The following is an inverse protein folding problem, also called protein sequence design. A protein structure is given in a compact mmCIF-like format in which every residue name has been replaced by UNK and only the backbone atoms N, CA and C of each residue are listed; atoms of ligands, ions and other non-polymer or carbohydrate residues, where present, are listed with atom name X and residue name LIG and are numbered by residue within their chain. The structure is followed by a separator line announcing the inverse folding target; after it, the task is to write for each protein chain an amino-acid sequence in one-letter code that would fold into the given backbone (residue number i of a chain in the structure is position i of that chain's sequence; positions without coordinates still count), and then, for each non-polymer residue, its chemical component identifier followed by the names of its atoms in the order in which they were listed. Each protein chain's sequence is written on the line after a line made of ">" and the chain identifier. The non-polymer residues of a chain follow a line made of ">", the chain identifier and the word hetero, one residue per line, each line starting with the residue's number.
data_IF_898550604046
#
_entry.id   IF_898550604046
#
_cell.length_a   1.000
_cell.length_b   1.000
_cell.length_c   1.000
_cell.angle_alpha   90.00
_cell.angle_beta   90.00
_cell.angle_gamma   90.00
#
_symmetry.space_group_name_H-M   'P 1'
#
loop_
_entity.id
_entity.type
_entity.pdbx_description
1 polymer ?
#
# COMPACT_ATOMS: atom_id res chain seq x y z
N UNK A 1 -57.74 11.16 -43.66
CA UNK A 1 -56.89 12.95 -43.13
C UNK A 1 -56.86 13.05 -41.69
N UNK A 2 -55.62 12.88 -41.59
CA UNK A 2 -54.63 11.92 -40.30
C UNK A 2 -53.99 14.11 -39.65
N UNK A 3 -54.50 14.29 -38.60
CA UNK A 3 -54.49 15.31 -38.06
C UNK A 3 -53.21 15.16 -36.97
N UNK A 4 -51.81 15.44 -37.77
CA UNK A 4 -50.55 15.48 -36.39
C UNK A 4 -50.31 16.68 -36.05
N UNK A 5 -50.74 16.38 -34.39
CA UNK A 5 -50.54 17.82 -33.25
C UNK A 5 -49.10 17.84 -33.31
N UNK A 6 -48.36 18.90 -33.42
CA UNK A 6 -47.18 19.43 -32.89
C UNK A 6 -47.48 19.76 -31.62
N UNK A 7 -46.34 19.20 -31.02
CA UNK A 7 -46.18 19.19 -29.33
C UNK A 7 -45.05 19.59 -29.11
N UNK A 8 -44.76 21.25 -29.11
CA UNK A 8 -43.81 22.13 -28.62
C UNK A 8 -43.24 21.41 -27.12
N UNK A 9 -41.89 20.99 -27.15
CA UNK A 9 -40.93 20.80 -26.27
C UNK A 9 -40.69 22.38 -25.63
N UNK A 10 -40.88 23.23 -25.17
CA UNK A 10 -39.43 24.24 -24.60
C UNK A 10 -39.23 24.05 -23.39
N UNK A 11 -37.96 24.14 -23.42
CA UNK A 11 -37.71 24.51 -21.45
C UNK A 11 -37.49 22.77 -20.59
N UNK A 12 -36.39 22.56 -20.57
CA UNK A 12 -35.91 22.44 -19.10
C UNK A 12 -34.18 21.59 -19.29
N UNK A 13 -33.24 22.45 -19.58
CA UNK A 13 -32.15 22.85 -19.33
C UNK A 13 -31.83 23.27 -17.98
N UNK A 14 -31.12 22.63 -17.04
CA UNK A 14 -30.78 23.26 -15.88
C UNK A 14 -29.59 23.23 -15.96
N UNK A 15 -28.33 24.45 -16.17
CA UNK A 15 -26.91 24.55 -16.10
C UNK A 15 -26.40 23.47 -14.97
N UNK A 16 -25.25 22.67 -15.06
CA UNK A 16 -24.87 22.10 -14.15
C UNK A 16 -23.85 23.09 -13.81
N UNK A 17 -23.43 23.00 -12.33
CA UNK A 17 -22.32 23.91 -11.69
C UNK A 17 -20.82 23.39 -12.41
N UNK A 18 -20.52 24.16 -12.79
CA UNK A 18 -18.90 24.23 -13.26
C UNK A 18 -18.22 24.00 -11.84
N UNK A 19 -17.49 22.66 -11.35
CA UNK A 19 -16.67 22.96 -10.57
C UNK A 19 -15.28 23.21 -10.71
N UNK A 20 -14.75 24.18 -10.88
CA UNK A 20 -13.02 24.36 -11.19
C UNK A 20 -12.28 23.85 -9.73
N UNK A 21 -11.80 23.08 -10.09
CA UNK A 21 -10.76 22.39 -9.22
C UNK A 21 -9.64 22.29 -10.36
N UNK A 22 -9.20 23.89 -10.44
CA UNK A 22 -7.67 24.25 -10.46
C UNK A 22 -7.08 24.19 -9.29
N UNK A 23 -6.10 22.83 -9.20
CA UNK A 23 -5.18 22.16 -8.02
C UNK A 23 -4.15 21.44 -9.08
N UNK A 24 -3.26 21.64 -9.79
CA UNK A 24 -2.31 20.64 -9.89
C UNK A 24 -1.48 20.54 -9.04
N UNK A 25 -1.42 19.45 -7.87
CA UNK A 25 -0.38 18.99 -7.37
C UNK A 25 -0.11 17.98 -8.25
N UNK A 26 1.29 17.71 -7.75
CA UNK A 26 2.46 16.90 -9.13
C UNK A 26 2.57 16.27 -7.69
N UNK A 27 1.92 14.99 -7.41
CA UNK A 27 2.09 13.41 -7.13
C UNK A 27 3.62 13.01 -7.17
N UNK A 28 4.58 13.36 -6.57
CA UNK A 28 5.74 13.04 -6.76
C UNK A 28 5.78 11.58 -5.96
N UNK A 29 5.21 10.35 -6.70
CA UNK A 29 5.64 9.22 -5.96
C UNK A 29 7.01 8.74 -6.18
N UNK A 30 7.89 9.41 -5.10
CA UNK A 30 9.17 8.57 -4.58
C UNK A 30 8.42 7.64 -3.32
N UNK A 31 8.77 6.23 -4.13
CA UNK A 31 8.42 5.61 -2.87
C UNK A 31 9.66 5.11 -2.04
N UNK A 32 9.87 5.39 -0.52
CA UNK A 32 11.21 5.27 -0.08
C UNK A 32 10.54 3.58 0.49
N UNK A 33 11.49 2.49 -0.45
CA UNK A 33 12.13 1.40 0.64
C UNK A 33 12.53 1.63 1.99
N UNK A 34 11.24 1.28 2.97
CA UNK A 34 12.10 1.31 3.86
C UNK A 34 12.66 -0.33 4.51
N UNK A 35 13.25 -0.53 4.61
CA UNK A 35 13.62 -1.87 5.44
C UNK A 35 13.30 -1.59 7.09
N UNK A 36 12.09 -1.76 7.38
CA UNK A 36 11.96 -2.38 8.88
C UNK A 36 11.88 -4.37 8.70
N UNK A 37 14.02 -5.08 9.63
CA UNK A 37 13.03 -4.54 11.14
C UNK A 37 14.39 -5.33 12.01
N UNK A 38 14.57 -4.48 12.43
CA UNK A 38 15.99 -4.63 13.53
C UNK A 38 14.88 -4.85 14.96
N UNK A 39 14.45 -6.11 15.22
CA UNK A 39 13.90 -6.58 16.77
C UNK A 39 14.93 -6.88 17.67
N UNK A 40 15.15 -6.18 18.80
CA UNK A 40 15.39 -5.79 19.96
C UNK A 40 15.02 -7.34 20.60
N UNK A 41 16.08 -8.14 21.17
CA UNK A 41 15.56 -9.25 22.36
C UNK A 41 15.01 -9.24 23.05
N UNK A 42 13.75 -10.15 23.43
CA UNK A 42 12.65 -10.10 24.47
C UNK A 42 13.33 -10.17 25.58
N UNK A 43 13.49 -10.01 26.84
CA UNK A 43 13.95 -10.58 27.67
C UNK A 43 12.86 -11.76 28.55
N UNK A 44 12.79 -12.51 28.52
CA UNK A 44 11.89 -13.21 29.53
C UNK A 44 12.93 -14.55 30.32
N UNK A 45 12.05 -15.05 31.55
CA UNK A 45 12.96 -15.66 32.35
C UNK A 45 14.15 -15.19 33.59
N UNK A 46 13.29 -14.41 34.12
CA UNK A 46 13.24 -14.62 35.83
C UNK A 46 12.44 -15.74 36.77
N UNK A 47 12.83 -16.52 36.78
CA UNK A 47 12.33 -18.18 37.66
C UNK A 47 12.63 -17.19 38.71
N UNK A 48 11.23 -17.33 39.66
CA UNK A 48 10.95 -17.17 41.19
C UNK A 48 10.22 -18.69 41.34
N UNK A 49 11.50 -19.52 42.10
CA UNK A 49 11.46 -20.34 43.27
C UNK A 49 11.25 -19.72 44.19
N UNK A 50 10.46 -20.16 45.14
CA UNK A 50 10.23 -19.78 46.52
C UNK A 50 10.53 -20.84 47.60
N UNK A 51 11.36 -21.06 48.39
CA UNK A 51 11.28 -21.95 49.40
C UNK A 51 12.55 -22.34 50.55
N UNK A 52 12.75 -22.14 51.30
CA UNK A 52 13.23 -22.72 52.49
C UNK A 52 14.54 -21.83 53.01
N UNK A 53 15.16 -21.47 53.92
CA UNK A 53 15.50 -22.24 55.08
C UNK A 53 15.84 -21.04 56.31
N UNK A 54 14.79 -21.22 57.38
CA UNK A 54 15.22 -21.07 58.67
C UNK A 54 17.19 -21.12 59.11
N UNK A 55 18.03 -20.45 59.55
CA UNK A 55 18.52 -20.63 60.48
C UNK A 55 18.60 -19.65 62.04
N UNK A 56 18.27 -20.25 62.86
CA UNK A 56 18.34 -19.86 64.60
C UNK A 56 19.88 -19.56 64.93
N UNK A 57 20.09 -18.75 65.06
CA UNK A 57 21.64 -18.74 66.19
C UNK A 57 21.17 -19.07 67.61
N UNK A 58 21.61 -20.40 68.15
CA UNK A 58 21.24 -20.50 69.69
C UNK A 58 22.32 -20.22 70.67
N UNK A 59 21.47 -19.72 71.70
CA UNK A 59 21.86 -19.84 72.80
C UNK A 59 22.44 -20.72 73.47
N UNK A 60 23.84 -21.02 73.49
CA UNK A 60 24.33 -22.22 74.50
C UNK A 60 24.64 -22.22 76.42
N UNK A 61 23.19 -22.67 76.92
CA UNK A 61 24.26 -22.91 78.21
C UNK A 61 25.59 -22.74 78.27
N UNK A 62 25.91 -22.27 79.43
CA UNK A 62 26.85 -23.29 80.54
C UNK A 62 26.89 -21.92 81.88
N UNK A 63 26.15 -22.77 82.86
CA UNK A 63 26.57 -23.09 84.26
C UNK A 63 27.71 -23.72 84.57
N UNK A 64 28.20 -22.80 85.26
CA UNK A 64 29.51 -23.67 86.40
C UNK A 64 30.02 -21.67 87.17
N UNK A 65 30.40 -22.03 88.35
CA UNK A 65 30.32 -22.87 90.02
C UNK A 65 31.13 -22.19 91.23
N UNK A 66 30.68 -22.25 92.41
CA UNK A 66 31.02 -21.92 93.79
C UNK A 66 31.86 -22.33 93.96
N UNK A 67 33.42 -21.58 94.19
CA UNK A 67 34.19 -22.37 95.30
C UNK A 67 34.72 -21.19 96.23
N UNK A 68 34.21 -21.90 96.99
CA UNK A 68 34.85 -21.19 98.85
C UNK A 68 36.31 -20.99 98.59
N UNK A 69 36.87 -19.69 99.51
CA UNK A 69 37.43 -19.81 100.74
C UNK A 69 38.23 -18.82 101.82
N UNK A 70 37.60 -18.83 102.97
CA UNK A 70 39.06 -18.10 103.75
C UNK A 70 38.93 -16.13 103.58
N UNK A 71 38.92 -16.36 105.07
CA UNK A 71 39.98 -14.82 105.52
C UNK A 71 39.21 -14.03 106.89
N UNK A 72 38.40 -14.50 107.57
CA UNK A 72 38.60 -14.00 108.71
C UNK A 72 39.12 -13.22 109.48
N UNK A 73 38.41 -11.81 110.10
CA UNK A 73 39.09 -11.25 111.02
C UNK A 73 38.48 -9.94 110.89
N UNK A 74 37.04 -9.43 111.59
CA UNK A 74 36.68 -8.58 112.23
C UNK A 74 35.52 -8.11 113.04
N UNK A 75 34.68 -9.13 113.15
CA UNK A 75 33.19 -9.70 114.19
C UNK A 75 33.46 -9.03 115.54
N UNK A 76 33.89 -7.63 116.03
CA UNK A 76 33.98 -6.79 117.12
C UNK A 76 33.78 -5.77 116.86
N UNK A 77 33.83 -5.09 115.26
CA UNK A 77 33.09 -3.39 115.04
C UNK A 77 31.69 -3.51 114.57
N UNK A 78 31.13 -4.68 113.94
CA UNK A 78 30.01 -4.52 113.23
C UNK A 78 28.79 -4.29 114.29
N UNK A 79 28.70 -4.56 115.74
CA UNK A 79 27.65 -4.58 116.22
C UNK A 79 26.80 -3.13 116.54
N UNK A 80 28.19 -2.18 116.28
CA UNK A 80 27.33 -1.09 116.59
C UNK A 80 26.92 -0.44 115.07
N UNK A 81 27.25 -0.53 113.79
CA UNK A 81 26.92 -0.40 112.71
C UNK A 81 25.75 -0.81 112.41
N UNK A 82 25.47 -2.16 113.05
CA UNK A 82 24.30 -2.80 112.43
C UNK A 82 23.27 -2.23 113.32
N UNK A 83 22.99 -1.35 114.47
CA UNK A 83 22.24 -0.62 115.03
C UNK A 83 21.45 0.34 114.69
N UNK A 84 22.34 1.45 113.55
CA UNK A 84 22.62 2.79 113.20
C UNK A 84 21.61 2.45 111.60
N UNK A 85 21.99 1.18 110.78
CA UNK A 85 21.39 0.29 109.68
C UNK A 85 20.20 0.44 109.30
N UNK A 86 19.77 -0.56 110.90
CA UNK A 86 18.89 -1.16 110.89
C UNK A 86 17.25 -0.60 110.50
N UNK A 87 16.96 0.48 110.69
CA UNK A 87 16.09 1.24 109.96
C UNK A 87 15.66 1.53 108.08
N UNK A 88 17.14 1.00 107.57
CA UNK A 88 16.99 1.33 106.23
C UNK A 88 17.36 -0.23 105.34
N UNK A 89 17.28 -1.01 106.04
CA UNK A 89 17.22 -2.71 105.53
C UNK A 89 15.54 -2.65 105.30
N UNK A 90 14.67 -2.71 105.72
CA UNK A 90 13.31 -3.04 104.96
C UNK A 90 13.19 -1.77 103.67
N UNK A 91 13.79 -0.66 103.66
CA UNK A 91 13.73 0.41 102.57
C UNK A 91 14.30 -0.32 100.97
N UNK A 92 15.63 -0.87 101.48
CA UNK A 92 16.39 -1.45 100.58
C UNK A 92 15.61 -2.25 99.77
N UNK A 93 14.88 -3.32 100.43
CA UNK A 93 13.81 -4.37 99.64
C UNK A 93 12.74 -4.04 98.99
N UNK A 94 12.10 -2.88 99.65
CA UNK A 94 10.78 -1.99 98.77
C UNK A 94 11.86 -1.75 97.68
N UNK A 95 12.43 -0.72 97.92
CA UNK A 95 13.61 -0.42 96.98
C UNK A 95 13.98 -0.89 95.12
N UNK A 96 13.94 -2.41 95.97
CA UNK A 96 14.79 -3.52 94.51
C UNK A 96 13.55 -3.53 94.04
N UNK A 97 11.97 -4.04 95.15
CA UNK A 97 11.15 -4.66 94.63
C UNK A 97 10.61 -3.07 93.13
N UNK A 98 10.53 -1.88 94.20
CA UNK A 98 10.11 -0.88 92.99
C UNK A 98 11.30 -0.63 91.88
N UNK A 99 12.67 -1.12 92.13
CA UNK A 99 12.89 -0.85 90.52
C UNK A 99 12.89 -1.98 89.89
N UNK A 100 12.96 -2.53 90.27
CA UNK A 100 12.25 -4.31 89.11
C UNK A 100 11.04 -3.82 88.63
N UNK A 101 9.78 -3.36 88.92
CA UNK A 101 8.51 -2.70 89.11
C UNK A 101 8.83 -2.02 88.12
N UNK A 102 9.51 -1.16 88.01
CA UNK A 102 9.97 0.21 87.15
C UNK A 102 10.69 -0.54 85.85
N UNK A 103 11.81 -1.17 86.06
CA UNK A 103 12.15 -2.17 84.56
C UNK A 103 11.48 -2.46 84.48
N UNK A 104 10.43 -3.26 84.78
CA UNK A 104 9.03 -3.99 83.69
C UNK A 104 8.15 -3.10 83.14
N UNK A 105 8.10 -2.07 83.97
CA UNK A 105 7.04 -1.00 82.85
C UNK A 105 7.94 -0.28 82.34
N UNK A 106 9.50 0.12 82.41
CA UNK A 106 9.46 0.73 81.67
C UNK A 106 9.64 -0.27 79.90
N UNK A 107 10.65 -1.23 80.21
CA UNK A 107 10.45 -2.50 79.25
C UNK A 107 8.86 -2.49 78.61
N UNK A 108 7.94 -2.21 79.46
CA UNK A 108 6.64 -2.38 78.78
C UNK A 108 6.30 -1.29 77.53
N UNK A 109 6.58 -0.50 78.35
CA UNK A 109 6.96 1.17 77.42
C UNK A 109 7.64 0.92 76.33
N UNK A 110 8.96 0.38 76.48
CA UNK A 110 9.52 0.14 75.20
C UNK A 110 8.72 -0.57 74.03
N UNK A 111 7.96 -1.79 74.57
CA UNK A 111 8.02 -2.48 73.60
C UNK A 111 6.31 -2.07 73.22
N UNK A 112 5.53 -0.95 73.69
CA UNK A 112 4.73 -0.49 73.18
C UNK A 112 4.87 0.80 71.96
N UNK A 113 6.01 1.25 72.05
CA UNK A 113 7.03 1.98 71.57
C UNK A 113 7.16 1.30 70.21
N UNK A 114 7.67 0.76 70.40
CA UNK A 114 8.32 -0.42 68.86
C UNK A 114 7.18 -0.72 68.12
N UNK A 115 6.21 -0.91 68.60
CA UNK A 115 4.74 -1.60 68.37
C UNK A 115 4.19 -0.29 67.32
N UNK A 116 4.03 0.78 67.94
CA UNK A 116 3.41 1.86 67.78
C UNK A 116 4.22 1.96 66.34
N UNK A 117 5.60 2.27 66.08
CA UNK A 117 6.14 2.40 65.36
C UNK A 117 6.25 1.44 64.00
N UNK A 118 6.20 -0.01 64.51
CA UNK A 118 5.68 -0.91 63.48
C UNK A 118 4.62 -0.54 62.76
N UNK A 119 3.12 0.15 63.62
CA UNK A 119 1.92 0.38 62.82
C UNK A 119 1.96 1.81 62.17
N UNK A 120 2.70 2.67 62.69
CA UNK A 120 3.05 3.89 61.65
C UNK A 120 3.58 3.54 60.67
N UNK A 121 5.08 2.75 60.40
CA UNK A 121 5.20 2.23 58.96
C UNK A 121 4.63 1.36 58.40
N UNK A 122 3.90 0.97 58.67
CA UNK A 122 2.50 -0.36 57.72
C UNK A 122 1.90 0.89 57.35
N UNK A 123 1.05 2.00 58.10
CA UNK A 123 0.12 3.13 57.84
C UNK A 123 0.81 3.85 56.53
N UNK A 124 2.24 4.17 56.84
CA UNK A 124 2.56 4.85 55.90
C UNK A 124 2.66 3.57 54.33
N UNK A 125 2.99 2.73 54.48
CA UNK A 125 3.38 1.81 53.67
C UNK A 125 1.65 1.34 52.60
N UNK A 126 0.18 1.59 53.70
CA UNK A 126 -0.59 1.51 53.14
C UNK A 126 -1.35 2.55 52.23
N UNK A 127 -0.59 3.63 53.03
CA UNK A 127 -1.14 4.63 52.26
C UNK A 127 -0.27 5.30 50.78
N UNK A 128 1.29 4.67 51.03
CA UNK A 128 1.89 4.78 49.28
C UNK A 128 1.28 3.58 48.95
N UNK A 129 1.06 2.54 49.19
CA UNK A 129 0.43 1.47 48.25
C UNK A 129 -1.00 1.85 47.67
N UNK A 130 -1.98 2.61 48.83
CA UNK A 130 -3.01 2.80 48.13
C UNK A 130 -2.81 4.27 46.85
N UNK A 131 -2.10 4.84 47.35
CA UNK A 131 -1.65 6.27 46.31
C UNK A 131 -1.11 5.49 44.48
N UNK A 132 -0.34 4.45 44.76
CA UNK A 132 0.24 4.19 43.83
C UNK A 132 -1.43 3.10 42.67
N UNK A 133 -2.24 2.26 43.71
CA UNK A 133 -2.81 1.91 43.37
C UNK A 133 -4.10 2.97 42.87
N UNK A 134 -4.42 3.85 43.22
CA UNK A 134 -5.26 5.10 42.43
C UNK A 134 -4.28 5.61 41.22
N UNK A 135 -3.30 5.62 41.05
CA UNK A 135 -2.26 6.02 40.22
C UNK A 135 -2.61 4.76 39.11
N UNK A 136 -2.44 3.79 39.31
CA UNK A 136 -2.48 2.32 38.40
C UNK A 136 -3.63 2.48 37.58
N UNK A 137 -4.62 2.75 38.50
CA UNK A 137 -6.23 2.47 38.15
C UNK A 137 -6.43 3.98 37.16
N UNK A 138 -6.18 5.23 37.40
CA UNK A 138 -6.02 5.79 36.29
C UNK A 138 -5.02 6.09 35.02
N UNK A 139 -4.18 5.34 35.32
CA UNK A 139 -3.90 4.56 33.82
C UNK A 139 -4.40 3.77 32.87
N UNK A 140 -4.70 3.32 33.99
CA UNK A 140 -5.15 2.24 33.03
C UNK A 140 -6.74 2.48 32.09
N UNK A 141 -7.12 3.45 33.08
CA UNK A 141 -8.60 4.34 32.34
C UNK A 141 -8.46 5.30 31.65
N UNK A 142 -7.15 5.83 31.45
CA UNK A 142 -6.65 6.56 30.59
C UNK A 142 -6.20 5.97 29.48
N UNK A 143 -5.52 4.62 29.60
CA UNK A 143 -5.17 3.51 28.19
C UNK A 143 -6.49 2.88 27.53
N UNK A 144 -7.32 2.49 28.18
CA UNK A 144 -8.92 2.22 27.54
C UNK A 144 -9.28 3.50 26.87
N UNK A 145 -9.30 4.59 27.58
CA UNK A 145 -10.05 6.00 26.65
C UNK A 145 -9.38 5.37 24.88
N UNK A 146 -7.84 5.90 25.14
CA UNK A 146 -6.85 5.71 24.06
C UNK A 146 -7.20 4.69 23.37
N UNK A 147 -7.56 3.43 23.84
CA UNK A 147 -7.74 2.42 22.82
C UNK A 147 -8.89 2.58 22.14
N UNK A 148 -9.59 2.96 23.01
CA UNK A 148 -11.16 3.16 21.98
C UNK A 148 -11.40 3.81 21.29
N UNK A 149 -10.91 5.46 21.06
CA UNK A 149 -10.83 6.43 20.51
C UNK A 149 -9.72 5.90 19.22
N UNK A 150 -8.68 5.24 19.48
CA UNK A 150 -8.18 4.76 18.53
C UNK A 150 -8.95 3.69 17.81
N UNK A 151 -9.63 2.79 18.18
CA UNK A 151 -10.57 1.83 17.77
C UNK A 151 -12.02 2.41 16.45
N UNK A 152 -12.36 4.13 17.30
CA UNK A 152 -13.86 4.42 16.88
C UNK A 152 -12.74 4.91 15.17
N UNK A 153 -11.43 5.63 15.84
CA UNK A 153 -10.86 6.03 14.20
C UNK A 153 -10.87 5.28 13.11
N UNK A 154 -10.21 3.73 13.61
CA UNK A 154 -9.91 2.79 12.90
C UNK A 154 -10.95 2.30 11.65
N UNK A 155 -12.53 2.27 12.65
CA UNK A 155 -13.63 2.57 11.73
C UNK A 155 -14.15 3.08 11.14
N UNK A 156 -13.95 4.29 11.11
CA UNK A 156 -14.16 5.46 10.51
C UNK A 156 -13.10 5.22 8.90
N UNK A 157 -11.87 5.16 9.49
CA UNK A 157 -11.17 5.11 8.34
C UNK A 157 -11.38 3.79 7.68
N UNK A 158 -12.00 2.57 7.77
CA UNK A 158 -12.36 1.76 7.38
C UNK A 158 -13.75 2.01 6.39
N UNK A 159 -14.58 2.56 6.95
CA UNK A 159 -15.75 3.13 6.35
C UNK A 159 -15.17 4.24 4.97
N UNK A 160 -14.29 4.96 5.30
CA UNK A 160 -13.84 5.68 4.41
C UNK A 160 -12.99 4.78 3.39
N UNK A 161 -12.80 4.04 3.50
CA UNK A 161 -12.07 2.83 2.49
C UNK A 161 -13.53 2.18 1.68
N UNK A 162 -14.11 1.40 2.25
CA UNK A 162 -15.76 1.14 2.04
C UNK A 162 -16.31 1.66 0.92
N UNK A 163 -16.34 3.01 1.22
CA UNK A 163 -17.35 4.12 0.02
C UNK A 163 -16.14 4.49 -0.99
N UNK A 164 -14.80 4.63 -0.80
CA UNK A 164 -14.00 4.76 -1.51
C UNK A 164 -14.36 3.59 -3.05
N UNK A 165 -14.25 2.47 -2.18
CA UNK A 165 -14.24 0.98 -3.05
C UNK A 165 -15.32 1.04 -4.00
N UNK A 166 -16.54 1.26 -3.43
CA UNK A 166 -18.23 1.75 -3.79
C UNK A 166 -17.62 2.90 -5.04
N UNK A 167 -16.84 3.96 -4.45
CA UNK A 167 -17.18 5.09 -5.88
C UNK A 167 -16.35 4.92 -7.16
N UNK A 168 -15.45 3.96 -6.32
CA UNK A 168 -14.08 3.15 -7.73
C UNK A 168 -14.55 2.06 -8.64
N UNK A 169 -15.85 1.22 -7.99
CA UNK A 169 -16.74 0.49 -8.58
C UNK A 169 -17.62 1.04 -9.78
N UNK A 170 -18.34 1.76 -9.16
CA UNK A 170 -18.97 2.70 -10.34
C UNK A 170 -18.77 4.03 -10.89
N UNK A 171 -17.16 4.08 -10.65
CA UNK A 171 -16.79 4.88 -11.54
C UNK A 171 -16.10 3.42 -13.15
N UNK A 172 -15.75 2.63 -12.49
CA UNK A 172 -15.35 1.67 -13.42
C UNK A 172 -16.11 1.44 -14.46
N UNK A 173 -17.58 0.87 -14.14
CA UNK A 173 -18.78 0.71 -14.58
C UNK A 173 -19.11 1.91 -15.76
N UNK A 174 -18.93 2.82 -15.33
CA UNK A 174 -19.03 3.89 -15.75
C UNK A 174 -18.24 4.28 -17.46
N UNK A 175 -17.17 3.60 -16.98
CA UNK A 175 -16.26 3.79 -18.23
C UNK A 175 -16.41 2.82 -18.72
N UNK A 176 -16.73 1.55 -18.81
CA UNK A 176 -17.29 0.25 -19.22
C UNK A 176 -18.15 0.81 -20.18
N UNK A 177 -19.55 1.44 -19.75
CA UNK A 177 -20.64 1.39 -20.68
C UNK A 177 -20.27 2.76 -21.48
N UNK A 178 -19.09 3.48 -21.51
CA UNK A 178 -18.65 4.91 -22.46
C UNK A 178 -17.70 3.87 -23.33
N UNK A 179 -16.91 2.95 -23.23
CA UNK A 179 -16.33 1.89 -23.70
C UNK A 179 -17.26 1.56 -25.19
N UNK A 180 -17.92 0.87 -24.31
CA UNK A 180 -19.22 -0.01 -25.19
C UNK A 180 -19.92 0.60 -26.79
N UNK A 181 -20.00 2.31 -25.79
CA UNK A 181 -20.85 3.21 -26.39
C UNK A 181 -19.49 3.39 -27.79
N UNK A 182 -18.84 3.51 -27.34
CA UNK A 182 -17.65 4.08 -28.17
C UNK A 182 -18.13 3.19 -29.22
N UNK A 183 -17.28 1.65 -29.30
CA UNK A 183 -17.46 0.76 -29.93
C UNK A 183 -18.69 1.20 -30.93
N UNK A 184 -19.79 0.52 -30.39
CA UNK A 184 -20.78 0.87 -30.75
C UNK A 184 -21.27 1.73 -32.07
N UNK A 185 -21.11 2.75 -31.57
CA UNK A 185 -20.62 4.37 -32.78
C UNK A 185 -19.42 3.98 -34.00
N UNK A 186 -18.32 3.78 -33.56
CA UNK A 186 -17.69 3.52 -34.05
C UNK A 186 -17.98 2.26 -35.70
N UNK A 187 -18.57 1.19 -34.70
CA UNK A 187 -18.85 0.08 -35.79
C UNK A 187 -19.89 0.77 -36.53
N UNK A 188 -20.76 1.41 -36.38
CA UNK A 188 -22.22 1.80 -37.01
C UNK A 188 -21.64 2.76 -37.64
N UNK A 189 -20.45 4.03 -37.95
CA UNK A 189 -19.74 4.47 -38.42
C UNK A 189 -19.42 3.95 -39.70
N UNK A 190 -18.83 2.87 -39.22
CA UNK A 190 -17.58 2.13 -40.23
C UNK A 190 -18.77 1.42 -41.15
N UNK A 191 -19.65 0.61 -40.62
CA UNK A 191 -20.65 0.33 -41.09
C UNK A 191 -21.59 1.35 -42.58
N UNK A 192 -21.79 2.29 -42.03
CA UNK A 192 -22.61 3.38 -42.46
C UNK A 192 -21.40 3.42 -44.13
N UNK A 193 -20.20 4.44 -44.10
CA UNK A 193 -19.32 4.20 -44.26
C UNK A 193 -18.85 3.43 -45.90
N UNK A 194 -18.76 2.22 -45.52
CA UNK A 194 -18.04 1.19 -46.48
C UNK A 194 -19.34 -0.48 -46.55
N UNK A 195 -20.49 -0.20 -45.84
CA UNK A 195 -21.32 -1.34 -45.27
C UNK A 195 -20.34 -2.01 -44.66
N UNK A 196 -21.43 -3.88 -44.74
CA UNK A 196 -21.28 -4.58 -43.76
C UNK A 196 -20.25 -5.58 -44.41
N UNK A 197 -19.49 -5.52 -45.44
CA UNK A 197 -18.39 -5.95 -45.97
C UNK A 197 -17.13 -5.86 -45.60
N UNK A 198 -16.07 -7.20 -45.97
CA UNK A 198 -14.60 -6.52 -45.36
C UNK A 198 -14.19 -5.07 -45.46
N UNK A 199 -13.63 -4.56 -44.55
CA UNK A 199 -12.68 -3.20 -44.66
C UNK A 199 -11.10 -3.52 -44.57
N UNK A 200 -10.93 -3.29 -46.12
CA UNK A 200 -9.11 -3.41 -46.11
C UNK A 200 -8.54 -2.03 -46.41
N UNK A 201 -7.48 -1.76 -46.55
CA UNK A 201 -6.60 -1.00 -46.24
C UNK A 201 -5.43 -1.20 -47.47
N UNK A 202 -5.43 -0.71 -48.21
CA UNK A 202 -4.05 -0.93 -49.25
C UNK A 202 -2.78 0.25 -48.96
N UNK A 203 -1.85 -0.09 -48.44
CA UNK A 203 -0.84 0.47 -48.59
C UNK A 203 0.39 -0.31 -49.44
N UNK A 204 0.70 1.28 -50.14
CA UNK A 204 1.24 0.98 -51.56
C UNK A 204 3.26 1.60 -50.95
N UNK A 205 3.86 0.85 -50.71
CA UNK A 205 5.45 0.90 -50.53
C UNK A 205 6.02 1.17 -51.64
N UNK A 206 6.94 2.29 -51.36
CA UNK A 206 8.28 2.41 -52.10
C UNK A 206 9.95 2.27 -51.77
N UNK A 207 10.02 0.95 -52.15
CA UNK A 207 11.27 -0.03 -51.69
C UNK A 207 12.35 1.11 -52.49
N UNK A 208 13.61 0.61 -51.90
CA UNK A 208 14.47 1.71 -52.33
C UNK A 208 15.14 1.58 -53.65
N UNK A 209 14.54 0.65 -54.86
CA UNK A 209 14.93 0.67 -56.02
C UNK A 209 13.68 0.66 -56.98
N UNK A 210 13.07 1.99 -56.28
CA UNK A 210 11.71 2.83 -56.38
C UNK A 210 10.79 1.60 -57.15
N UNK A 211 10.99 0.03 -57.06
CA UNK A 211 9.48 -0.20 -56.89
C UNK A 211 8.49 -0.29 -56.15
N UNK A 212 7.71 -0.40 -56.61
CA UNK A 212 6.36 -0.22 -56.08
C UNK A 212 6.12 -1.55 -55.43
N UNK A 213 5.54 -2.12 -53.96
CA UNK A 213 4.86 -3.04 -53.82
C UNK A 213 3.71 -3.07 -53.02
N UNK A 214 2.51 -3.44 -53.10
CA UNK A 214 1.21 -3.10 -52.37
C UNK A 214 0.99 -4.23 -51.49
N UNK A 215 0.49 -3.99 -49.67
CA UNK A 215 0.15 -4.67 -49.14
C UNK A 215 -1.06 -4.54 -48.91
N UNK A 216 -2.10 -5.40 -48.67
CA UNK A 216 -3.02 -5.08 -48.12
C UNK A 216 -3.42 -5.76 -46.88
N UNK A 217 -4.28 -5.01 -46.00
CA UNK A 217 -4.19 -5.13 -44.55
C UNK A 217 -5.33 -5.53 -44.85
N UNK A 218 -6.40 -6.72 -43.96
CA UNK A 218 -8.24 -6.62 -43.29
C UNK A 218 -8.16 -6.53 -41.99
N UNK A 219 -9.19 -5.29 -41.72
CA UNK A 219 -9.66 -5.03 -40.60
C UNK A 219 -10.64 -5.60 -39.76
N UNK A 220 -10.34 -6.01 -38.72
CA UNK A 220 -10.99 -6.66 -37.40
C UNK A 220 -12.51 -5.62 -37.29
N UNK A 221 -13.07 -5.10 -37.99
CA UNK A 221 -14.03 -3.71 -37.74
C UNK A 221 -15.17 -4.63 -37.10
N UNK A 222 -15.43 -5.89 -36.71
CA UNK A 222 -16.38 -6.59 -35.48
C UNK A 222 -15.84 -6.62 -34.24
N UNK A 223 -14.59 -6.84 -34.06
CA UNK A 223 -14.12 -7.11 -32.66
C UNK A 223 -13.58 -6.41 -32.38
N UNK A 224 -13.09 -5.69 -32.95
CA UNK A 224 -11.79 -4.22 -32.88
C UNK A 224 -12.21 -2.97 -33.48
N UNK A 225 -14.17 -2.39 -33.28
CA UNK A 225 -14.33 -1.12 -33.75
C UNK A 225 -13.71 0.03 -33.82
N UNK A 226 -13.16 0.08 -32.91
CA UNK A 226 -12.53 1.34 -32.22
C UNK A 226 -11.05 1.07 -32.52
N UNK A 227 -10.52 0.40 -32.80
CA UNK A 227 -9.20 0.36 -33.34
C UNK A 227 -9.41 0.88 -34.88
N UNK A 228 -10.20 -0.21 -35.66
CA UNK A 228 -10.29 -0.48 -36.85
C UNK A 228 -10.53 1.23 -36.97
N UNK A 229 -11.70 1.91 -36.82
CA UNK A 229 -12.22 3.25 -37.23
C UNK A 229 -11.03 4.49 -36.71
N UNK A 230 -10.25 3.51 -36.00
CA UNK A 230 -9.22 5.25 -35.83
C UNK A 230 -7.93 4.94 -37.11
N UNK A 231 -7.74 3.58 -37.15
CA UNK A 231 -6.85 3.25 -38.17
C UNK A 231 -7.38 3.50 -39.77
N UNK A 232 -9.03 3.54 -40.25
CA UNK A 232 -9.16 4.17 -41.21
C UNK A 232 -9.33 6.08 -40.88
N UNK A 233 -9.65 5.99 -40.22
CA UNK A 233 -9.42 7.90 -40.45
C UNK A 233 -8.41 8.30 -40.61
N UNK A 234 -6.59 7.81 -39.95
CA UNK A 234 -5.38 8.01 -40.23
C UNK A 234 -5.66 7.74 -42.05
N UNK A 235 -5.79 6.76 -42.29
CA UNK A 235 -5.36 6.24 -44.16
C UNK A 235 -6.35 6.92 -44.31
N UNK A 236 -7.61 7.66 -44.24
CA UNK A 236 -8.55 8.81 -45.39
C UNK A 236 -7.74 9.92 -45.28
N UNK A 237 -6.83 10.73 -44.16
CA UNK A 237 -6.98 11.87 -43.97
C UNK A 237 -5.07 11.82 -44.46
N UNK A 238 -4.84 10.54 -45.09
CA UNK A 238 -3.12 10.13 -45.92
C UNK A 238 -2.02 10.76 -45.02
N UNK A 239 -1.98 10.57 -43.46
CA UNK A 239 -1.46 10.66 -41.95
C UNK A 239 -0.01 9.78 -42.32
N UNK A 240 -0.13 8.90 -43.16
CA UNK A 240 0.85 7.71 -42.94
C UNK A 240 1.66 7.90 -44.11
N UNK A 241 0.81 8.53 -45.06
CA UNK A 241 1.92 8.74 -46.78
C UNK A 241 3.25 9.44 -46.22
N UNK A 242 4.40 9.01 -46.83
CA UNK A 242 5.79 9.01 -46.32
C UNK A 242 6.38 9.15 -45.29
N UNK A 243 5.59 7.60 -44.32
CA UNK A 243 6.00 7.25 -43.41
C UNK A 243 6.83 6.07 -43.60
N UNK A 244 7.73 6.14 -42.72
CA UNK A 244 8.66 4.84 -43.02
C UNK A 244 8.22 3.63 -42.09
N UNK A 245 8.55 2.81 -42.89
CA UNK A 245 8.07 1.55 -42.36
C UNK A 245 9.25 0.51 -42.04
N UNK A 246 9.97 -0.12 -40.30
CA UNK A 246 11.30 0.39 -40.01
C UNK A 246 11.24 -1.32 -39.64
N UNK A 247 12.25 -1.60 -39.58
CA UNK A 247 12.58 -3.50 -38.91
C UNK A 247 12.77 -3.31 -37.50
N UNK A 248 11.82 -3.28 -36.55
CA UNK A 248 11.41 -3.62 -35.07
C UNK A 248 12.50 -4.40 -34.45
N UNK A 249 12.50 -4.79 -33.01
CA UNK A 249 13.10 -5.88 -32.76
C UNK A 249 11.97 -7.19 -33.05
N UNK A 250 12.22 -8.21 -32.27
CA UNK A 250 11.74 -9.50 -32.33
C UNK A 250 10.31 -9.42 -33.75
N UNK A 251 11.69 -9.83 -35.04
CA UNK A 251 10.80 -10.40 -36.37
C UNK A 251 9.35 -9.10 -36.42
N UNK A 252 9.15 -8.08 -36.16
CA UNK A 252 8.24 -6.76 -36.34
C UNK A 252 8.57 -5.40 -37.35
N UNK A 253 7.66 -5.47 -38.18
CA UNK A 253 7.73 -4.31 -38.50
C UNK A 253 7.19 -3.14 -38.08
N UNK A 254 7.48 -1.88 -38.01
CA UNK A 254 6.95 -0.89 -36.86
C UNK A 254 6.83 0.61 -38.19
N UNK A 255 5.89 0.92 -38.03
CA UNK A 255 5.83 2.30 -38.80
C UNK A 255 5.11 3.20 -37.65
N UNK A 256 6.32 4.37 -37.55
CA UNK A 256 6.19 5.23 -36.53
C UNK A 256 6.26 6.42 -37.03
N UNK A 257 5.43 8.05 -36.48
CA UNK A 257 6.02 9.18 -36.74
C UNK A 257 6.99 9.24 -35.59
N UNK A 258 8.09 8.67 -35.92
CA UNK A 258 9.82 9.02 -35.15
C UNK A 258 10.43 9.92 -36.11
N UNK A 259 10.98 10.85 -34.89
CA UNK A 259 11.42 12.30 -35.16
C UNK A 259 12.94 11.91 -35.86
N UNK A 260 12.80 10.78 -36.77
CA UNK A 260 14.62 10.46 -36.91
C UNK A 260 15.30 11.16 -37.95
N UNK A 261 14.35 11.96 -38.78
CA UNK A 261 14.65 13.02 -39.68
C UNK A 261 14.11 13.97 -39.23
N UNK A 262 14.69 15.18 -39.73
CA UNK A 262 14.13 17.08 -39.72
C UNK A 262 12.83 16.79 -40.66
N UNK A 263 12.54 16.23 -41.50
CA UNK A 263 11.65 16.38 -42.55
C UNK A 263 9.90 15.38 -41.81
N UNK A 264 10.55 14.85 -40.80
CA UNK A 264 9.61 13.97 -40.20
C UNK A 264 8.98 14.61 -38.66
N UNK A 265 9.34 15.82 -38.66
CA UNK A 265 8.51 16.52 -37.15
C UNK A 265 7.01 16.94 -38.13
N UNK A 266 6.91 17.17 -39.67
CA UNK A 266 5.73 17.02 -40.29
C UNK A 266 5.01 16.03 -40.14
N UNK A 267 4.73 14.50 -39.56
CA UNK A 267 4.34 13.75 -39.32
C UNK A 267 3.28 13.57 -37.76
N UNK A 268 3.89 13.83 -37.09
CA UNK A 268 3.77 14.00 -35.50
C UNK A 268 2.58 14.83 -35.37
N UNK A 269 3.02 16.40 -36.07
CA UNK A 269 1.71 18.32 -35.98
C UNK A 269 0.80 18.11 -37.40
N UNK A 270 0.93 16.55 -38.10
CA UNK A 270 -0.12 16.21 -38.60
C UNK A 270 -1.22 15.33 -38.15
N UNK A 271 -0.75 14.29 -37.23
CA UNK A 271 -1.72 13.83 -36.44
C UNK A 271 -1.79 14.53 -35.37
N UNK A 272 -1.09 15.26 -34.48
CA UNK A 272 -1.76 16.67 -33.54
C UNK A 272 -2.53 17.37 -33.94
N UNK A 273 -2.46 17.96 -35.22
CA UNK A 273 -3.37 18.80 -35.89
C UNK A 273 -5.28 17.65 -36.71
N UNK A 274 -4.88 16.40 -36.87
CA UNK A 274 -5.83 15.56 -36.71
C UNK A 274 -6.44 15.41 -36.19
N UNK A 275 -6.06 15.53 -34.70
CA UNK A 275 -6.76 14.67 -33.39
C UNK A 275 -6.54 13.04 -33.44
N UNK A 276 -5.46 12.85 -33.91
CA UNK A 276 -5.30 11.10 -33.84
C UNK A 276 -4.36 11.01 -33.08
N UNK A 277 -3.62 11.04 -32.27
CA UNK A 277 -2.32 10.96 -31.83
C UNK A 277 -2.70 10.34 -30.89
N UNK A 278 -3.79 8.99 -30.21
CA UNK A 278 -3.98 8.00 -29.18
C UNK A 278 -4.97 7.29 -29.43
N UNK A 279 -5.20 6.41 -29.45
CA UNK A 279 -6.66 5.56 -29.13
C UNK A 279 -7.29 6.10 -27.59
N UNK A 280 -8.32 6.29 -27.56
CA UNK A 280 -9.35 6.65 -26.64
C UNK A 280 -9.18 5.69 -25.73
N UNK A 281 -9.20 4.14 -25.59
CA UNK A 281 -8.84 3.20 -25.09
C UNK A 281 -8.47 1.68 -26.03
N UNK A 282 -8.00 0.66 -25.01
CA UNK A 282 -7.69 -0.09 -25.88
C UNK A 282 -8.79 -1.34 -25.98
N UNK A 283 -8.87 -1.75 -27.06
CA UNK A 283 -10.01 -3.09 -26.76
C UNK A 283 -9.54 -4.14 -26.62
N UNK A 284 -9.96 -4.80 -25.84
CA UNK A 284 -9.10 -6.60 -25.14
C UNK A 284 -9.68 -7.39 -26.17
N UNK A 285 -9.50 -8.59 -26.84
CA UNK A 285 -10.34 -9.42 -27.17
C UNK A 285 -8.69 -10.92 -27.12
N UNK A 286 -9.23 -12.00 -26.83
CA UNK A 286 -8.05 -13.00 -26.56
C UNK A 286 -7.08 -12.97 -27.74
N UNK A 287 -5.99 -12.58 -27.82
CA UNK A 287 -4.92 -11.98 -28.79
C UNK A 287 -4.86 -13.05 -29.62
N UNK A 288 -5.41 -13.26 -31.16
CA UNK A 288 -4.89 -14.26 -31.75
C UNK A 288 -3.50 -13.70 -32.75
N UNK A 289 -2.43 -13.71 -31.64
CA UNK A 289 -1.14 -13.51 -32.08
C UNK A 289 -0.82 -14.21 -33.33
N UNK A 290 -0.97 -13.89 -34.35
CA UNK A 290 -0.80 -14.82 -35.86
C UNK A 290 0.13 -14.15 -36.61
N UNK A 291 1.10 -14.71 -37.67
CA UNK A 291 2.04 -14.41 -38.51
C UNK A 291 0.93 -13.40 -39.41
N UNK A 292 1.74 -11.82 -39.68
CA UNK A 292 1.05 -10.91 -40.23
C UNK A 292 -0.02 -10.56 -39.44
N UNK A 293 -0.38 -10.77 -38.54
CA UNK A 293 -0.90 -9.47 -37.13
C UNK A 293 -0.54 -7.96 -37.43
N UNK A 294 -1.81 -6.90 -37.51
CA UNK A 294 -1.44 -6.00 -37.36
C UNK A 294 -1.80 -5.44 -35.52
N UNK A 295 -1.25 -4.76 -34.84
CA UNK A 295 -1.53 -3.95 -34.24
C UNK A 295 -0.88 -2.36 -33.97
N UNK A 296 -1.66 -1.93 -32.85
CA UNK A 296 -1.16 -0.61 -32.19
C UNK A 296 -0.08 -0.97 -31.21
N UNK A 297 1.13 0.13 -31.64
CA UNK A 297 2.29 -0.10 -30.82
C UNK A 297 2.10 0.92 -29.93
N UNK A 298 2.58 0.28 -28.05
CA UNK A 298 3.03 1.15 -27.37
C UNK A 298 1.79 0.87 -26.58
N UNK A 299 2.15 1.05 -24.88
CA UNK A 299 1.65 1.36 -23.86
C UNK A 299 0.40 1.50 -23.52
N UNK A 300 -0.41 1.54 -22.63
CA UNK A 300 -1.67 2.20 -22.37
C UNK A 300 -1.76 3.88 -22.19
N UNK A 301 -2.83 4.98 -23.35
CA UNK A 301 -3.36 4.12 -24.15
C UNK A 301 -2.27 4.32 -25.60
N UNK A 302 -2.66 3.70 -26.39
CA UNK A 302 -1.90 2.54 -27.67
C UNK A 302 -1.91 4.05 -28.16
N UNK A 303 -0.36 5.24 -28.90
CA UNK A 303 -0.06 5.82 -29.30
C UNK A 303 -0.34 5.78 -31.36
N UNK A 304 -0.17 6.36 -31.90
CA UNK A 304 -0.53 5.88 -33.30
C UNK A 304 0.05 4.94 -34.08
N UNK A 305 1.93 4.94 -33.77
CA UNK A 305 2.29 4.14 -34.09
C UNK A 305 1.57 2.74 -34.33
N UNK A 306 1.88 1.17 -35.32
CA UNK A 306 1.49 0.01 -35.59
C UNK A 306 2.44 -0.71 -35.58
N UNK A 307 2.46 -2.15 -35.15
CA UNK A 307 3.25 -3.12 -35.81
C UNK A 307 2.65 -4.20 -36.57
N UNK A 308 3.38 -4.83 -37.14
CA UNK A 308 2.97 -5.86 -38.53
C UNK A 308 4.06 -7.05 -37.93
N UNK A 309 3.44 -8.14 -36.89
CA UNK A 309 3.94 -9.22 -36.52
C UNK A 309 4.72 -10.31 -38.28
N UNK A 310 5.92 -10.50 -37.90
CA UNK A 310 6.34 -11.02 -38.76
C UNK A 310 6.46 -12.95 -38.67
N UNK A 311 5.86 -13.38 -37.33
CA UNK A 311 6.41 -14.38 -36.80
C UNK A 311 5.22 -15.02 -35.68
N UNK A 312 4.91 -16.26 -35.03
CA UNK A 312 4.04 -16.22 -34.43
C UNK A 312 4.40 -16.49 -33.34
N UNK A 313 4.06 -15.96 -32.22
CA UNK A 313 4.79 -16.18 -30.87
C UNK A 313 3.76 -16.53 -29.86
N UNK A 314 4.49 -17.92 -29.02
CA UNK A 314 3.58 -18.54 -28.71
C UNK A 314 3.49 -18.32 -26.70
N UNK A 315 4.11 -17.15 -26.90
CA UNK A 315 4.39 -16.28 -25.30
C UNK A 315 3.04 -15.96 -25.00
N UNK A 316 2.84 -16.12 -23.20
CA UNK A 316 2.11 -15.12 -22.37
C UNK A 316 1.99 -13.80 -22.05
N UNK A 317 3.64 -13.37 -22.96
CA UNK A 317 4.11 -11.78 -22.16
C UNK A 317 3.84 -10.74 -23.27
N UNK A 318 3.06 -11.09 -24.60
CA UNK A 318 2.15 -10.34 -25.29
C UNK A 318 1.63 -10.12 -25.43
N UNK A 319 0.44 -10.40 -24.28
CA UNK A 319 -1.26 -10.24 -24.31
C UNK A 319 -2.13 -8.91 -24.28
N UNK A 320 -0.74 -8.09 -24.29
CA UNK A 320 -1.45 -6.28 -24.52
C UNK A 320 -1.40 -5.46 -25.80
N UNK A 321 -1.19 -6.52 -26.58
CA UNK A 321 -1.34 -5.59 -28.41
C UNK A 321 -2.67 -5.82 -28.82
N UNK A 322 -3.35 -4.99 -29.24
CA UNK A 322 -4.52 -4.70 -29.82
C UNK A 322 -4.51 -5.11 -31.42
N UNK A 323 -4.22 -6.50 -31.11
CA UNK A 323 -4.91 -6.64 -32.84
C UNK A 323 -5.95 -6.32 -33.36
N UNK A 324 -6.04 -5.03 -34.36
CA UNK A 324 -6.84 -4.89 -35.00
C UNK A 324 -7.30 -4.92 -36.66
N UNK A 325 -5.88 -5.55 -36.96
CA UNK A 325 -5.95 -6.00 -38.53
C UNK A 325 -5.02 -7.41 -39.02
N UNK A 326 -5.03 -7.70 -39.77
CA UNK A 326 -4.49 -9.26 -40.51
C UNK A 326 -4.07 -8.71 -41.78
N UNK A 327 -2.65 -9.08 -42.30
CA UNK A 327 -2.07 -9.01 -43.70
C UNK A 327 -2.97 -9.67 -44.56
N UNK A 328 -3.65 -9.82 -45.58
CA UNK A 328 -4.30 -10.38 -46.17
C UNK A 328 -3.19 -10.71 -48.23
N UNK A 329 -2.78 -10.05 -47.77
CA UNK A 329 -2.04 -10.00 -49.58
C UNK A 329 -0.45 -8.80 -49.15
N UNK A 330 0.69 -9.05 -49.96
CA UNK A 330 1.60 -8.27 -49.56
C UNK A 330 2.86 -8.77 -49.09
N UNK A 331 2.40 -10.39 -48.52
CA UNK A 331 3.29 -11.25 -48.01
C UNK A 331 4.94 -11.06 -48.47
N UNK A 332 4.93 -11.78 -49.51
CA UNK A 332 6.23 -11.40 -49.85
C UNK A 332 7.15 -9.96 -49.66
N UNK A 333 6.86 -9.07 -50.11
CA UNK A 333 6.94 -7.75 -49.74
C UNK A 333 7.89 -7.42 -48.73
N UNK A 334 6.72 -8.10 -47.19
CA UNK A 334 7.01 -8.03 -46.00
C UNK A 334 8.29 -8.53 -45.69
N UNK A 335 8.55 -10.09 -46.18
CA UNK A 335 9.25 -10.87 -46.10
C UNK A 335 10.45 -10.09 -46.55
N UNK A 336 10.35 -9.47 -47.79
CA UNK A 336 11.62 -9.00 -48.92
C UNK A 336 12.68 -7.90 -47.96
N UNK A 337 11.72 -7.04 -47.10
CA UNK A 337 11.46 -6.12 -46.11
C UNK A 337 12.43 -6.87 -45.00
N UNK A 338 12.04 -8.06 -44.62
CA UNK A 338 13.00 -8.66 -43.16
C UNK A 338 13.90 -8.84 -43.51
N UNK A 339 14.32 -9.37 -44.64
CA UNK A 339 15.29 -10.17 -44.88
C UNK A 339 16.57 -9.12 -45.71
N UNK A 340 16.18 -7.89 -45.61
CA UNK A 340 17.33 -6.50 -45.60
C UNK A 340 18.14 -6.64 -44.56
N UNK A 341 18.97 -6.17 -45.03
CA UNK A 341 19.97 -6.17 -43.59
C UNK A 341 20.03 -4.57 -43.45
N UNK A 342 20.27 -4.19 -42.22
CA UNK A 342 19.55 -3.09 -41.40
C UNK A 342 20.73 -1.73 -42.20
N UNK A 343 21.97 -1.76 -42.81
CA UNK A 343 22.66 -0.93 -43.61
C UNK A 343 21.44 -0.46 -44.64
N UNK A 344 20.37 -0.83 -45.37
CA UNK A 344 19.54 -0.59 -46.65
C UNK A 344 18.71 0.24 -46.40
N UNK A 345 18.26 1.14 -47.59
CA UNK A 345 17.45 2.71 -47.20
C UNK A 345 15.90 2.41 -46.63
N UNK A 346 15.28 3.26 -45.99
CA UNK A 346 14.18 3.94 -45.34
C UNK A 346 13.29 3.14 -46.57
N UNK A 347 12.85 2.12 -46.19
CA UNK A 347 11.17 2.08 -46.77
C UNK A 347 9.89 2.94 -46.46
N UNK A 348 9.50 3.46 -47.27
CA UNK A 348 8.93 4.32 -47.02
C UNK A 348 7.22 3.85 -47.89
N UNK A 349 6.10 4.43 -46.86
CA UNK A 349 5.06 4.10 -47.25
C UNK A 349 4.46 5.73 -48.52
N UNK A 350 4.37 4.78 -49.29
CA UNK A 350 4.19 6.34 -50.62
C UNK A 350 2.47 6.67 -50.55
N UNK A 351 1.64 5.20 -50.19
CA UNK A 351 0.19 6.20 -50.20
C UNK A 351 -0.54 4.87 -49.49
N UNK A 352 -1.30 5.08 -48.38
CA UNK A 352 -2.15 4.26 -47.68
C UNK A 352 -3.60 4.89 -48.28
N UNK A 353 -4.45 4.02 -48.85
CA UNK A 353 -5.57 4.29 -49.11
C UNK A 353 -6.82 2.92 -49.01
N UNK A 354 -8.19 3.45 -48.21
CA UNK A 354 -8.98 2.32 -47.98
C UNK A 354 -9.67 2.03 -49.08
N UNK A 355 -9.45 0.78 -49.34
CA UNK A 355 -10.61 -0.67 -50.14
C UNK A 355 -11.77 -1.08 -49.67
N UNK A 356 -12.85 -1.39 -50.33
CA UNK A 356 -13.88 -1.53 -49.84
C UNK A 356 -13.74 -3.16 -50.96
N UNK A 357 -13.44 -4.37 -50.62
CA UNK A 357 -14.58 -5.81 -51.36
C UNK A 357 -15.86 -5.47 -51.85
N UNK A 358 -15.54 -4.36 -53.29
CA UNK A 358 -16.92 -4.36 -53.90
C UNK A 358 -17.36 -6.06 -54.38
N UNK A 359 -18.44 -6.43 -53.40
CA UNK A 359 -19.02 -7.41 -54.05
C UNK A 359 -19.05 -7.34 -56.00
N UNK A 360 -18.51 -7.83 -56.52
CA UNK A 360 -18.40 -8.27 -58.25
C UNK A 360 -19.92 -8.90 -57.71
N UNK A 361 -21.14 -7.94 -58.01
CA UNK A 361 -22.65 -8.25 -58.22
C UNK A 361 -22.73 -8.86 -59.39
#
# INVERSE_FOLDING_TARGET
>A
MVVVRKRDRSSLSSPLPLVSTGRNRSIATSSPFIYEQNMPPKPWMIRRSSHSSSSIPRYADYTKQMDDDDGNRSWKLLGCLVLCLAPWIPVSGHYNAMQQQKQLVDLAIEEHQQTADQLHLLADEITSAKKDLRETTARNDNSYKRLKDLHMALDLENEKYLATEQMEEVLLERVDRIERLIQKYDREDLESRYGKNQIRVEIELLMEDNSLASVVVELNSKKMPHASNHFVKMAEQSLWDGMPLIRGMEDRLVASPSALDEHHRSGLSKLENANLTHLGFQEYTKPILQKYSVAFAGGRPAGPVFVIRMSETKGEDEQHEATFATVVKGHQALEDIMHRTVDHGEIKMKHVRVVTSSSKR
#
